data_IF_574076499294
#
_entry.id   IF_574076499294
#
_cell.length_a   1.000
_cell.length_b   1.000
_cell.length_c   1.000
_cell.angle_alpha   90.00
_cell.angle_beta   90.00
_cell.angle_gamma   90.00
#
_symmetry.space_group_name_H-M   'P 1'
#
loop_
_entity.id
_entity.type
_entity.pdbx_description
1 polymer ?
#
# COMPACT_ATOMS: atom_id res chain seq x y z
N UNK A 1 -18.54 -17.47 1.99
CA UNK A 1 -18.27 -15.74 2.34
C UNK A 1 -18.96 -15.11 1.37
N UNK A 2 -19.71 -13.97 1.44
CA UNK A 2 -20.24 -13.26 -0.17
C UNK A 2 -18.89 -12.39 -0.45
N UNK A 3 -19.05 -12.11 -1.91
CA UNK A 3 -17.26 -11.84 -2.55
C UNK A 3 -16.89 -10.49 -1.69
N UNK A 4 -17.72 -9.79 -1.60
CA UNK A 4 -17.48 -8.36 -0.35
C UNK A 4 -16.68 -8.38 0.47
N UNK A 5 -17.12 -9.42 1.79
CA UNK A 5 -16.44 -9.53 2.49
C UNK A 5 -14.85 -10.18 2.37
N UNK A 6 -14.70 -10.57 1.05
CA UNK A 6 -13.70 -11.32 0.79
C UNK A 6 -12.43 -10.43 0.79
N UNK A 7 -13.18 -9.53 -0.26
CA UNK A 7 -12.19 -8.14 -0.50
C UNK A 7 -12.29 -7.05 0.44
N UNK A 8 -12.84 -6.40 1.54
CA UNK A 8 -12.91 -6.10 2.89
C UNK A 8 -11.69 -6.35 3.69
N UNK A 9 -12.04 -7.97 3.95
CA UNK A 9 -10.51 -8.39 5.05
C UNK A 9 -9.26 -8.67 4.04
N UNK A 10 -9.17 -8.73 2.74
CA UNK A 10 -8.03 -8.62 2.03
C UNK A 10 -7.48 -7.37 2.11
N UNK A 11 -8.20 -6.31 1.16
CA UNK A 11 -7.36 -5.08 1.65
C UNK A 11 -7.48 -4.31 3.52
N UNK A 12 -8.07 -4.73 4.36
CA UNK A 12 -7.99 -4.73 5.68
C UNK A 12 -6.11 -5.20 6.16
N UNK A 13 -6.51 -6.98 5.79
CA UNK A 13 -5.36 -7.32 5.86
C UNK A 13 -3.74 -6.70 5.72
N UNK A 14 -3.82 -6.45 3.87
CA UNK A 14 -3.03 -5.56 3.29
C UNK A 14 -2.68 -4.46 3.98
N UNK A 15 -3.45 -4.16 4.69
CA UNK A 15 -3.74 -2.24 5.27
C UNK A 15 -2.57 -2.59 6.94
N UNK A 16 -3.18 -3.19 7.14
CA UNK A 16 -2.52 -3.77 9.15
C UNK A 16 -1.18 -4.26 8.36
N UNK A 17 -0.59 -5.17 7.79
CA UNK A 17 0.61 -5.39 7.25
C UNK A 17 1.43 -4.21 7.21
N UNK A 18 0.93 -3.60 6.40
CA UNK A 18 1.51 -2.44 5.92
C UNK A 18 2.30 -1.30 7.00
N UNK A 19 1.24 -1.56 7.95
CA UNK A 19 1.33 -0.34 9.13
C UNK A 19 2.31 -1.56 9.97
N UNK A 20 2.21 -2.59 10.69
CA UNK A 20 3.50 -3.12 11.29
C UNK A 20 4.40 -3.36 10.15
N UNK A 21 4.45 -2.97 9.03
CA UNK A 21 5.80 -2.92 8.34
C UNK A 21 6.40 -1.21 8.59
N UNK A 22 5.51 -0.45 8.42
CA UNK A 22 6.01 0.69 8.65
C UNK A 22 6.44 1.09 10.37
N UNK A 23 6.06 0.63 10.47
CA UNK A 23 6.31 0.48 12.29
C UNK A 23 7.67 0.21 12.63
N UNK A 24 8.49 -1.45 11.94
CA UNK A 24 9.36 -1.91 11.91
C UNK A 24 10.69 -0.98 11.35
N UNK A 25 10.35 -0.61 10.23
CA UNK A 25 10.58 0.70 9.12
C UNK A 25 11.04 1.49 10.24
N UNK A 26 10.35 2.54 11.05
CA UNK A 26 10.52 3.52 11.88
C UNK A 26 11.33 3.15 13.10
N UNK A 27 11.05 1.63 13.85
CA UNK A 27 12.19 1.41 15.30
C UNK A 27 13.74 1.41 14.59
N UNK A 28 14.24 0.59 13.21
CA UNK A 28 15.12 0.72 12.40
C UNK A 28 15.92 2.17 12.45
N UNK A 29 15.02 3.13 11.71
CA UNK A 29 15.53 4.30 11.50
C UNK A 29 15.81 4.65 12.65
N UNK A 30 15.02 4.88 13.97
CA UNK A 30 15.05 5.35 15.33
C UNK A 30 17.12 4.70 15.86
N UNK A 31 16.88 3.54 15.57
CA UNK A 31 18.38 2.43 15.87
C UNK A 31 19.68 3.28 14.66
N UNK A 32 19.13 3.19 13.48
CA UNK A 32 20.46 3.61 12.65
C UNK A 32 21.10 5.08 13.29
N UNK A 33 20.53 6.15 13.53
CA UNK A 33 20.55 7.08 14.53
C UNK A 33 21.30 7.40 15.11
N UNK A 34 21.50 6.22 16.40
CA UNK A 34 21.81 6.03 17.23
C UNK A 34 23.77 4.89 17.11
N UNK A 35 23.51 4.67 15.84
CA UNK A 35 24.42 3.78 15.04
C UNK A 35 25.80 4.44 14.86
N UNK A 36 27.01 4.40 15.60
CA UNK A 36 28.65 5.47 15.27
C UNK A 36 28.93 4.94 14.10
N UNK A 37 28.41 3.39 13.40
CA UNK A 37 29.10 2.84 12.47
C UNK A 37 28.23 3.13 11.19
N UNK A 38 26.96 3.01 11.29
CA UNK A 38 26.01 3.64 10.07
C UNK A 38 26.73 5.29 10.02
N UNK A 39 26.49 6.48 11.23
CA UNK A 39 26.78 7.66 11.06
C UNK A 39 28.62 7.80 10.33
N UNK A 40 29.27 7.17 10.57
CA UNK A 40 30.67 6.81 9.95
C UNK A 40 31.02 6.93 8.52
N UNK A 41 29.92 6.21 8.32
CA UNK A 41 29.82 5.87 7.04
C UNK A 41 29.70 6.83 6.00
N UNK A 42 28.18 7.39 6.29
CA UNK A 42 27.87 9.41 6.00
C UNK A 42 29.16 9.79 6.12
N UNK A 43 29.79 10.09 7.41
CA UNK A 43 30.68 11.14 7.10
C UNK A 43 32.20 10.77 6.14
N UNK A 44 32.53 9.45 6.30
CA UNK A 44 33.78 9.10 5.43
C UNK A 44 33.42 9.31 4.01
N UNK A 45 32.25 9.37 3.50
CA UNK A 45 31.76 9.58 2.34
C UNK A 45 31.31 10.64 2.12
N UNK A 46 31.57 11.63 2.76
CA UNK A 46 30.86 13.08 2.70
C UNK A 46 29.67 13.81 2.56
N UNK A 47 28.96 12.22 2.95
CA UNK A 47 27.09 12.58 2.78
C UNK A 47 26.75 13.13 3.54
N UNK A 48 25.51 13.88 3.41
CA UNK A 48 24.40 13.69 4.29
C UNK A 48 23.96 12.72 5.55
N UNK A 49 24.04 12.86 6.79
CA UNK A 49 23.40 11.54 6.98
C UNK A 49 21.54 11.52 6.92
N UNK A 50 20.42 10.60 6.38
CA UNK A 50 19.15 10.79 6.29
C UNK A 50 18.58 11.08 7.24
N UNK A 51 17.88 12.07 7.58
CA UNK A 51 16.56 12.58 8.69
C UNK A 51 15.71 10.94 8.41
N UNK A 52 15.07 10.72 9.73
CA UNK A 52 14.12 9.38 10.00
C UNK A 52 13.31 10.20 9.30
N UNK A 53 12.18 9.39 8.73
CA UNK A 53 10.59 10.41 8.60
C UNK A 53 10.00 9.91 9.72
N UNK A 54 8.87 10.71 9.91
CA UNK A 54 7.95 10.73 10.83
C UNK A 54 7.66 9.46 11.56
N UNK A 55 7.24 8.71 12.35
CA UNK A 55 7.12 7.46 12.66
C UNK A 55 5.46 7.17 12.05
N UNK A 56 4.47 8.58 12.16
CA UNK A 56 3.27 7.95 12.07
C UNK A 56 3.42 8.15 10.32
N UNK A 57 4.16 8.83 9.60
CA UNK A 57 4.01 8.66 8.32
C UNK A 57 4.86 7.52 7.45
N UNK A 58 5.79 6.73 8.40
CA UNK A 58 6.27 5.84 8.14
C UNK A 58 5.00 4.70 8.15
N UNK A 59 4.26 4.58 9.22
CA UNK A 59 3.01 3.55 9.14
C UNK A 59 2.06 3.32 8.18
N UNK A 60 1.28 5.06 7.96
CA UNK A 60 0.45 5.48 7.01
C UNK A 60 0.38 5.13 6.14
N UNK A 61 1.91 5.39 5.64
CA UNK A 61 2.27 5.67 4.01
C UNK A 61 2.58 3.88 3.92
N UNK A 62 3.41 2.70 4.76
CA UNK A 62 3.18 1.48 4.13
C UNK A 62 2.34 1.37 4.52
N UNK A 63 1.08 0.91 5.04
CA UNK A 63 -0.68 1.11 5.19
C UNK A 63 -1.08 1.02 4.03
N UNK A 64 -1.24 2.52 3.25
CA UNK A 64 -2.24 2.33 2.43
C UNK A 64 -1.46 1.63 0.93
N UNK A 65 0.24 1.99 1.15
CA UNK A 65 0.96 1.57 0.29
C UNK A 65 0.52 0.26 -0.03
N UNK A 66 0.67 -1.05 0.82
CA UNK A 66 0.19 -2.39 0.49
C UNK A 66 -1.42 -2.73 0.77
N UNK A 67 -2.56 -1.75 1.13
CA UNK A 67 -3.79 -1.47 0.67
C UNK A 67 -3.61 -0.84 -0.14
N UNK A 68 -3.36 -0.15 -1.31
CA UNK A 68 -3.80 0.11 -2.14
C UNK A 68 -3.33 -0.61 -3.41
N UNK A 69 -2.14 -1.69 -3.08
CA UNK A 69 -2.25 -2.69 -4.11
C UNK A 69 -3.33 -3.57 -4.95
N UNK A 70 -4.28 -4.35 -3.88
CA UNK A 70 -5.57 -5.02 -3.85
C UNK A 70 -6.49 -4.01 -4.16
N UNK A 71 -7.34 -2.84 -3.98
CA UNK A 71 -7.89 -1.59 -4.02
C UNK A 71 -7.49 -1.01 -5.74
N UNK A 72 -6.18 -1.32 -5.88
CA UNK A 72 -5.99 -0.77 -7.41
C UNK A 72 -6.31 -1.69 -8.21
N UNK A 73 -6.00 -2.96 -7.94
CA UNK A 73 -5.75 -4.36 -8.78
C UNK A 73 -7.35 -4.44 -8.93
N UNK A 74 -8.37 -4.49 -7.92
CA UNK A 74 -9.96 -4.87 -8.56
C UNK A 74 -10.36 -3.65 -9.09
N UNK A 75 -10.19 -1.60 -8.69
CA UNK A 75 -10.45 -0.97 -10.21
C UNK A 75 -10.01 -1.60 -11.60
N UNK A 76 -8.53 -1.85 -12.04
CA UNK A 76 -8.07 -2.14 -12.49
C UNK A 76 -9.00 -3.87 -13.47
N UNK A 77 -9.47 -4.14 -12.96
CA UNK A 77 -10.20 -5.64 -13.08
C UNK A 77 -11.68 -5.22 -13.53
N UNK A 78 -12.05 -4.07 -12.63
CA UNK A 78 -13.74 -3.13 -13.33
C UNK A 78 -13.69 -2.90 -14.31
N UNK A 79 -12.35 -1.91 -14.93
CA UNK A 79 -11.99 -1.40 -16.11
C UNK A 79 -11.47 -2.73 -16.98
N UNK A 80 -11.08 -3.55 -17.25
CA UNK A 80 -10.84 -4.38 -18.12
C UNK A 80 -12.19 -5.56 -18.24
N UNK A 81 -13.13 -5.42 -17.11
CA UNK A 81 -14.67 -6.07 -17.74
C UNK A 81 -15.20 -5.19 -18.70
N UNK A 82 -15.26 -4.01 -18.22
CA UNK A 82 -15.85 -2.86 -18.79
C UNK A 82 -15.36 -2.49 -20.31
N UNK A 83 -14.15 -2.69 -20.62
CA UNK A 83 -13.81 -2.64 -22.07
C UNK A 83 -13.28 -4.17 -22.43
N UNK A 84 -14.20 -5.59 -22.00
CA UNK A 84 -14.07 -6.48 -21.94
C UNK A 84 -12.45 -7.14 -22.93
N UNK A 85 -11.10 -6.71 -22.29
CA UNK A 85 -9.89 -7.36 -23.07
C UNK A 85 -9.73 -8.87 -23.18
N UNK A 86 -9.35 -8.85 -23.60
CA UNK A 86 -9.00 -10.59 -23.71
C UNK A 86 -7.95 -11.27 -22.89
N UNK A 87 -7.84 -12.03 -22.40
CA UNK A 87 -7.02 -12.53 -21.36
C UNK A 87 -6.02 -12.41 -21.45
N UNK A 88 -5.25 -12.34 -22.64
CA UNK A 88 -3.66 -12.31 -22.66
C UNK A 88 -3.28 -10.69 -22.67
N UNK A 89 -4.18 -9.84 -23.68
CA UNK A 89 -4.22 -8.49 -23.52
C UNK A 89 -4.65 -7.90 -22.10
N UNK A 90 -5.51 -7.89 -21.02
CA UNK A 90 -5.55 -8.03 -20.02
C UNK A 90 -4.22 -8.14 -18.82
N UNK A 91 -3.58 -9.37 -19.28
CA UNK A 91 -2.07 -9.59 -18.24
C UNK A 91 -1.25 -8.59 -18.73
N UNK A 92 -1.05 -8.66 -19.67
CA UNK A 92 0.10 -7.45 -20.80
C UNK A 92 -0.44 -6.08 -19.84
N UNK A 93 -1.53 -5.49 -20.05
CA UNK A 93 -2.13 -4.18 -19.67
C UNK A 93 -1.50 -3.96 -18.15
N UNK A 94 -2.18 -5.20 -17.26
CA UNK A 94 -2.06 -5.13 -16.39
C UNK A 94 -0.71 -4.79 -15.83
N UNK A 95 0.38 -5.46 -16.12
CA UNK A 95 1.53 -5.55 -15.70
C UNK A 95 2.11 -3.95 -16.00
N UNK A 96 1.93 -3.22 -17.33
CA UNK A 96 2.44 -2.15 -17.75
C UNK A 96 1.73 -1.04 -17.07
N UNK A 97 0.45 -1.36 -16.59
CA UNK A 97 -0.16 -0.24 -15.58
C UNK A 97 0.13 -0.62 -14.62
N UNK A 98 0.60 -1.51 -13.52
CA UNK A 98 0.38 -1.43 -12.31
C UNK A 98 1.35 -0.55 -11.42
N UNK A 99 2.30 0.53 -12.17
CA UNK A 99 2.10 0.95 -10.34
C UNK A 99 0.90 2.34 -10.85
N UNK A 100 0.15 2.92 -12.09
CA UNK A 100 -0.24 3.54 -12.53
C UNK A 100 -1.92 3.61 -11.77
N UNK A 101 -2.56 1.99 -11.65
CA UNK A 101 -3.55 1.56 -11.03
C UNK A 101 -3.05 1.41 -9.70
N UNK A 102 -2.02 1.27 -9.10
CA UNK A 102 -1.72 1.07 -7.83
C UNK A 102 -1.83 1.99 -6.59
N UNK A 103 -1.18 3.19 -7.25
CA UNK A 103 -1.44 4.73 -7.16
C UNK A 103 -3.00 5.25 -6.96
N UNK A 104 -3.94 5.20 -7.98
CA UNK A 104 -5.37 4.92 -7.77
C UNK A 104 -6.05 4.19 -6.47
N UNK A 105 -5.19 3.11 -6.48
CA UNK A 105 -5.47 2.27 -5.63
C UNK A 105 -5.17 2.89 -3.95
N UNK A 106 -4.08 3.56 -4.34
CA UNK A 106 -3.29 3.93 -2.72
C UNK A 106 -4.97 5.06 -2.16
N UNK A 107 -5.16 5.90 -2.96
CA UNK A 107 -5.79 7.31 -2.77
C UNK A 107 -7.34 6.48 -2.78
N UNK A 108 -7.97 5.49 -3.37
CA UNK A 108 -8.89 4.74 -3.50
C UNK A 108 -9.05 3.82 -1.89
N UNK A 109 -8.31 3.36 -1.56
CA UNK A 109 -8.05 2.65 -0.83
C UNK A 109 -8.90 3.05 0.50
N UNK A 110 -9.19 4.11 1.43
CA UNK A 110 -9.95 5.05 2.33
C UNK A 110 -11.53 4.96 2.04
N UNK A 111 -11.38 5.70 0.48
CA UNK A 111 -12.88 5.38 0.77
C UNK A 111 -13.48 4.14 -0.29
N UNK A 112 -12.76 3.50 -0.59
CA UNK A 112 -13.19 2.14 -0.77
C UNK A 112 -13.87 1.37 0.97
N UNK A 113 -12.85 1.26 2.06
CA UNK A 113 -13.06 0.46 3.03
C UNK A 113 -14.13 1.27 3.32
N UNK A 114 -14.24 2.68 3.78
CA UNK A 114 -15.52 3.07 4.25
C UNK A 114 -16.88 2.85 3.37
N UNK A 115 -16.91 2.77 2.08
CA UNK A 115 -18.04 2.61 1.36
C UNK A 115 -18.77 1.21 1.63
N UNK A 116 -17.60 0.02 1.65
CA UNK A 116 -17.95 -1.36 1.64
C UNK A 116 -18.10 -1.43 2.82
N UNK A 117 -17.78 -0.98 3.96
CA UNK A 117 -17.71 -1.04 5.42
C UNK A 117 -19.42 -0.63 5.83
N UNK A 118 -20.04 0.65 5.07
CA UNK A 118 -21.04 1.03 5.01
C UNK A 118 -22.24 0.31 4.33
N UNK A 119 -21.99 0.12 3.02
CA UNK A 119 -22.64 -0.94 1.97
C UNK A 119 -23.36 -2.31 3.14
N UNK A 120 -22.27 -2.93 3.26
CA UNK A 120 -22.32 -4.58 4.25
C UNK A 120 -22.85 -4.16 5.86
N UNK A 121 -23.30 -2.77 6.24
CA UNK A 121 -23.77 -2.86 7.41
C UNK A 121 -25.17 -2.71 7.05
N UNK A 122 -25.80 -1.69 6.27
CA UNK A 122 -26.83 -1.15 5.66
C UNK A 122 -27.35 -2.62 4.85
N UNK A 123 -26.96 -3.67 4.17
CA UNK A 123 -27.18 -4.91 3.78
C UNK A 123 -27.55 -6.42 4.73
N UNK A 124 -27.26 -6.03 5.92
CA UNK A 124 -27.73 -6.39 7.08
C UNK A 124 -29.67 -6.11 7.72
#
# INVERSE_FOLDING_TARGET
MHREWRQLFLVVSCLLIGCLLGYFVSVTQAKEQDDSSYLAYFEEHGLPVPEPAEPLNNIIGAGLLLAGIPTGLMLYQCIADRFRLYAKRRILIGIITFPIYTLFGIIGAVPFLFYQTIHLALRK
#
